data_IF_155298370810
#
_entry.id   IF_155298370810
#
_cell.length_a   1.000
_cell.length_b   1.000
_cell.length_c   1.000
_cell.angle_alpha   90.00
_cell.angle_beta   90.00
_cell.angle_gamma   90.00
#
_symmetry.space_group_name_H-M   'P 1'
#
loop_
_entity.id
_entity.type
_entity.pdbx_description
1 polymer ?
#
# COMPACT_ATOMS: atom_id res chain seq x y z
N UNK A 1 -17.13 15.63 -2.35
CA UNK A 1 -16.55 14.53 -2.08
C UNK A 1 -15.28 13.83 -3.32
N UNK A 2 -14.08 14.69 -2.39
CA UNK A 2 -13.10 14.18 -3.46
C UNK A 2 -12.54 12.81 -3.51
N UNK A 3 -13.16 12.64 -4.91
CA UNK A 3 -12.18 10.83 -5.09
C UNK A 3 -10.48 10.68 -5.42
N UNK A 4 -10.24 9.68 -4.13
CA UNK A 4 -8.96 9.82 -4.67
C UNK A 4 -8.71 8.85 -6.33
N UNK A 5 -7.21 9.50 -6.88
CA UNK A 5 -7.00 9.40 -7.86
C UNK A 5 -5.61 8.27 -7.43
N UNK A 6 -5.36 7.95 -6.72
CA UNK A 6 -3.75 7.07 -5.96
C UNK A 6 -4.23 6.85 -4.74
N UNK A 7 -3.77 5.70 -4.74
CA UNK A 7 -3.34 4.79 -3.65
C UNK A 7 -2.06 4.63 -2.90
N UNK A 8 -1.38 5.20 -1.89
CA UNK A 8 -0.22 4.26 -2.06
C UNK A 8 0.12 3.63 -0.58
N UNK A 9 0.27 2.03 -0.89
CA UNK A 9 0.54 1.09 0.34
C UNK A 9 1.90 1.16 0.83
N UNK A 10 1.95 1.55 2.40
CA UNK A 10 3.88 1.19 3.02
C UNK A 10 3.00 0.21 4.09
N UNK A 11 4.47 -0.69 4.37
CA UNK A 11 4.25 -1.42 5.41
C UNK A 11 5.19 -2.46 4.84
N UNK A 12 4.73 -3.51 5.43
CA UNK A 12 4.98 -4.94 5.67
C UNK A 12 4.47 -6.05 4.83
N UNK A 13 4.58 -7.39 5.74
CA UNK A 13 3.83 -8.44 4.69
C UNK A 13 2.08 -8.47 4.79
N UNK A 14 1.75 -7.93 5.81
CA UNK A 14 0.50 -7.48 5.94
C UNK A 14 -0.12 -7.09 4.71
N UNK A 15 0.63 -5.71 4.46
CA UNK A 15 0.31 -4.88 3.67
C UNK A 15 0.61 -5.14 2.11
N UNK A 16 1.97 -5.96 1.95
CA UNK A 16 2.18 -6.73 0.78
C UNK A 16 1.09 -7.72 0.52
N UNK A 17 0.16 -7.99 1.18
CA UNK A 17 -0.37 -9.38 0.51
C UNK A 17 0.40 -10.84 0.88
N UNK A 18 1.13 -10.90 1.57
CA UNK A 18 2.00 -12.42 1.93
C UNK A 18 1.01 -13.29 2.51
N UNK A 19 0.91 -14.27 2.47
CA UNK A 19 0.00 -15.41 3.16
C UNK A 19 -1.41 -14.95 3.13
N UNK A 20 -1.67 -13.94 2.46
CA UNK A 20 -3.46 -14.39 2.26
C UNK A 20 -4.16 -14.64 0.95
N UNK A 21 -4.90 -14.34 0.73
CA UNK A 21 -5.76 -15.23 -0.39
C UNK A 21 -5.00 -15.23 -1.47
N UNK A 22 -4.68 -16.42 -2.30
CA UNK A 22 -4.12 -15.99 -3.72
C UNK A 22 -5.55 -16.04 -5.02
N UNK A 23 -5.17 -14.95 -5.49
CA UNK A 23 -6.03 -14.78 -6.51
C UNK A 23 -5.20 -14.05 -8.10
N UNK A 24 -5.63 -15.33 -8.79
CA UNK A 24 -5.10 -15.56 -10.39
C UNK A 24 -3.52 -15.58 -10.09
N UNK A 25 -2.59 -16.70 -9.24
CA UNK A 25 -1.81 -17.03 -8.87
C UNK A 25 -0.78 -15.70 -8.14
N UNK A 26 -1.22 -14.66 -7.64
CA UNK A 26 -1.01 -13.89 -6.59
C UNK A 26 -1.65 -13.42 -5.50
N UNK A 27 -1.13 -13.41 -4.42
CA UNK A 27 -1.59 -13.17 -2.70
C UNK A 27 -2.48 -11.18 -3.18
N UNK A 28 -3.41 -11.78 -2.49
CA UNK A 28 -4.30 -10.39 -2.72
C UNK A 28 -4.63 -9.89 -1.08
N UNK A 29 -3.94 -9.30 -0.46
CA UNK A 29 -4.17 -8.57 0.59
C UNK A 29 -4.83 -7.70 0.89
N UNK A 30 -4.89 -6.59 2.11
CA UNK A 30 -6.06 -6.17 2.34
C UNK A 30 -6.16 -4.96 1.55
N UNK A 31 -4.80 -3.80 0.83
CA UNK A 31 -4.61 -3.01 0.65
C UNK A 31 -5.10 -3.05 -1.14
N UNK A 32 -4.71 -4.60 -1.85
CA UNK A 32 -5.11 -4.73 -2.74
C UNK A 32 -6.59 -4.76 -3.04
N UNK A 33 -7.95 -5.08 -1.82
CA UNK A 33 -9.29 -5.08 -1.89
C UNK A 33 -9.50 -3.42 -1.88
N UNK A 34 -9.06 -2.48 -1.19
CA UNK A 34 -8.96 -1.34 -1.01
C UNK A 34 -9.06 -0.59 -2.21
N UNK A 35 -7.52 -1.02 -2.98
CA UNK A 35 -7.64 -0.14 -4.43
C UNK A 35 -8.36 -0.80 -4.83
N UNK A 36 -8.97 -1.82 -5.45
CA UNK A 36 -9.75 -2.63 -6.49
C UNK A 36 -11.16 -1.31 -6.25
N UNK A 37 -11.88 -1.18 -4.60
CA UNK A 37 -12.87 -0.38 -4.60
C UNK A 37 -12.78 0.71 -5.20
N UNK A 38 -11.53 1.50 -4.41
CA UNK A 38 -11.51 2.93 -5.24
C UNK A 38 -11.20 3.32 -6.66
N UNK A 39 -10.65 1.86 -7.18
CA UNK A 39 -10.86 2.18 -8.76
C UNK A 39 -11.73 1.80 -9.83
N UNK A 40 -12.72 1.26 -9.09
CA UNK A 40 -13.80 1.08 -9.60
C UNK A 40 -15.15 2.44 -9.65
N UNK A 41 -14.80 3.65 -8.62
CA UNK A 41 -14.59 4.90 -8.79
C UNK A 41 -14.59 6.04 -9.47
N UNK A 42 -13.12 5.92 -10.21
CA UNK A 42 -11.94 6.55 -11.07
C UNK A 42 -11.21 5.30 -12.10
N UNK A 43 -11.85 5.98 -12.96
CA UNK A 43 -11.03 4.85 -14.17
C UNK A 43 -9.81 5.35 -14.34
N UNK A 44 -9.14 6.44 -14.08
CA UNK A 44 -7.42 6.88 -14.02
C UNK A 44 -7.10 6.61 -12.38
N UNK A 45 -7.68 5.38 -12.21
CA UNK A 45 -6.99 5.61 -10.51
C UNK A 45 -6.01 4.93 -10.78
N UNK A 46 -4.51 4.81 -10.36
CA UNK A 46 -3.40 4.29 -10.04
C UNK A 46 -3.04 4.06 -8.64
N UNK A 47 -2.90 2.66 -8.31
CA UNK A 47 -2.47 1.82 -7.24
C UNK A 47 -0.37 1.83 -7.24
N UNK A 48 0.02 2.35 -6.21
CA UNK A 48 1.58 1.88 -6.27
C UNK A 48 1.60 0.91 -4.09
N UNK A 49 2.16 -0.18 -4.39
CA UNK A 49 1.89 -1.00 -3.03
C UNK A 49 3.38 -0.92 -3.02
N UNK A 50 4.55 -0.16 -1.90
CA UNK A 50 5.36 -0.05 -1.69
C UNK A 50 6.31 -1.21 -0.73
N UNK A 51 5.26 -1.99 0.00
CA UNK A 51 5.14 -2.99 1.16
C UNK A 51 6.27 -3.68 0.94
N UNK A 52 7.43 -4.45 1.32
CA UNK A 52 7.64 -5.26 1.48
C UNK A 52 7.92 -6.51 3.03
N UNK A 53 7.67 -7.46 2.95
CA UNK A 53 8.09 -8.31 3.99
C UNK A 53 9.36 -8.35 4.93
N UNK A 54 8.91 -8.26 6.05
CA UNK A 54 9.69 -8.60 6.63
C UNK A 54 10.78 -7.32 7.35
N UNK A 55 9.92 -6.14 6.64
CA UNK A 55 10.54 -4.86 7.60
C UNK A 55 10.20 -4.01 8.48
N UNK A 56 11.34 -3.60 9.57
CA UNK A 56 10.94 -2.98 10.44
C UNK A 56 10.40 -1.77 10.92
N UNK A 57 10.02 -1.31 11.42
CA UNK A 57 9.77 0.32 11.06
C UNK A 57 10.27 1.19 10.85
N UNK A 58 11.35 1.11 11.68
CA UNK A 58 12.91 2.04 10.99
C UNK A 58 12.79 1.90 9.15
N UNK A 59 13.04 0.78 8.90
CA UNK A 59 13.19 0.42 7.35
C UNK A 59 11.29 0.66 6.36
N UNK A 60 10.64 0.97 6.92
CA UNK A 60 9.53 1.50 6.57
C UNK A 60 9.49 3.20 6.51
N UNK A 61 9.94 3.78 7.47
CA UNK A 61 10.59 4.95 7.28
C UNK A 61 11.62 5.41 6.44
N UNK A 62 12.92 5.06 6.82
CA UNK A 62 13.98 5.30 6.14
C UNK A 62 14.10 4.91 4.47
N UNK A 63 13.30 3.61 3.91
CA UNK A 63 13.21 2.72 2.46
C UNK A 63 12.35 3.65 1.86
N UNK A 64 11.06 3.52 2.22
CA UNK A 64 9.43 3.10 1.67
C UNK A 64 8.84 4.71 1.69
N UNK A 65 9.33 5.45 2.62
CA UNK A 65 9.10 7.06 2.61
C UNK A 65 9.26 7.51 1.41
N UNK A 66 10.47 7.50 1.65
CA UNK A 66 11.42 8.47 0.31
C UNK A 66 10.94 7.90 -1.33
N UNK A 67 10.41 6.52 -1.40
CA UNK A 67 9.85 6.52 -2.73
C UNK A 67 8.33 7.06 -2.40
N UNK A 68 7.69 7.03 -1.77
CA UNK A 68 6.32 7.46 -1.44
C UNK A 68 6.14 8.24 -2.45
N UNK A 69 6.95 9.30 -1.60
CA UNK A 69 7.13 10.51 -1.83
C UNK A 69 6.78 11.42 -3.24
N UNK A 70 7.91 10.48 -4.29
CA UNK A 70 7.96 10.20 -5.86
C UNK A 70 6.31 10.33 -6.24
N UNK A 71 5.15 9.47 -5.42
CA UNK A 71 4.12 9.26 -6.26
C UNK A 71 3.25 10.07 -5.82
N UNK A 72 2.92 10.59 -4.97
CA UNK A 72 2.09 11.66 -4.26
C UNK A 72 1.70 12.87 -4.87
N UNK A 73 0.39 12.93 -5.68
CA UNK A 73 0.01 13.94 -6.77
C UNK A 73 -1.39 14.55 -5.54
N UNK A 74 -1.01 15.58 -5.33
CA UNK A 74 -1.49 16.82 -4.86
C UNK A 74 -2.43 16.43 -3.86
N UNK A 75 -4.06 16.41 -3.30
CA UNK A 75 -4.74 16.40 -2.50
C UNK A 75 -5.71 15.05 -2.58
N UNK A 76 -5.37 14.44 -3.84
CA UNK A 76 -5.98 13.36 -4.27
C UNK A 76 -5.48 11.85 -3.96
N UNK A 77 -4.07 12.00 -3.67
CA UNK A 77 -3.22 10.60 -3.44
C UNK A 77 -3.65 10.17 -1.75
N UNK A 78 -3.99 9.34 -1.68
CA UNK A 78 -4.42 8.34 -0.19
C UNK A 78 -3.18 7.82 0.23
N UNK A 79 -2.12 7.84 1.42
CA UNK A 79 -1.36 7.28 1.60
C UNK A 79 -2.08 6.32 3.30
N UNK A 80 -1.68 5.07 2.98
CA UNK A 80 -1.63 3.92 4.26
C UNK A 80 -0.37 3.47 4.87
N UNK A 81 -0.47 3.95 6.20
CA UNK A 81 0.89 3.05 6.70
C UNK A 81 0.53 2.24 7.65
N UNK A 82 1.09 1.51 7.53
CA UNK A 82 0.52 -0.01 8.41
C UNK A 82 2.18 -1.01 8.69
N UNK A 83 2.94 -0.77 9.52
CA UNK A 83 3.90 -1.64 10.36
C UNK A 83 3.96 -1.35 11.68
N UNK A 84 5.49 -2.21 11.72
CA UNK A 84 5.82 -2.48 13.80
C UNK A 84 5.68 -3.73 14.09
N UNK A 85 4.79 -4.67 13.40
CA UNK A 85 4.63 -5.85 13.93
C UNK A 85 5.70 -7.18 14.08
N UNK A 86 6.88 -6.54 12.98
CA UNK A 86 8.13 -7.21 12.75
C UNK A 86 9.18 -6.97 14.23
N UNK A 87 8.70 -5.52 14.45
CA UNK A 87 9.75 -4.92 15.91
C UNK A 87 9.26 -5.55 16.52
N UNK A 88 8.40 -6.64 17.33
CA UNK A 88 7.87 -7.09 18.33
C UNK A 88 8.46 -8.76 18.55
N UNK A 89 8.88 -9.17 17.35
CA UNK A 89 9.34 -10.83 17.17
C UNK A 89 10.66 -10.95 17.87
#
# INVERSE_FOLDING_TARGET
MTAFTRFIALGDSMTEGMCDEMVDGKYRGWADRVADVLAKENPNFTYVNLAIRGKLLKQVVEEQIPNALKFIESKTTLVSFHAGANDVL
#
